data_IF_949587272504
#
_entry.id   IF_949587272504
#
_cell.length_a   1.000
_cell.length_b   1.000
_cell.length_c   1.000
_cell.angle_alpha   90.00
_cell.angle_beta   90.00
_cell.angle_gamma   90.00
#
_symmetry.space_group_name_H-M   'P 1'
#
loop_
_entity.id
_entity.type
_entity.pdbx_description
1 polymer ?
#
# COMPACT_ATOMS: atom_id res chain seq x y z
N UNK A 1 7.48 10.77 21.94
CA UNK A 1 6.48 11.02 20.89
C UNK A 1 5.79 9.66 21.39
N UNK A 2 3.83 9.72 22.08
CA UNK A 2 3.22 8.66 21.72
C UNK A 2 2.78 7.86 21.08
N UNK A 3 3.20 6.85 20.98
CA UNK A 3 2.77 5.77 19.57
C UNK A 3 1.52 6.04 19.66
N UNK A 4 1.04 6.56 18.68
CA UNK A 4 -0.56 6.71 18.34
C UNK A 4 -0.81 5.04 17.97
N UNK A 5 -1.80 4.56 19.03
CA UNK A 5 -2.11 2.41 18.36
C UNK A 5 -2.26 3.05 17.09
N UNK A 6 -1.85 2.07 16.29
CA UNK A 6 -2.62 1.80 14.90
C UNK A 6 -3.78 1.42 14.87
N UNK A 7 -4.40 1.71 14.36
CA UNK A 7 -5.86 1.54 13.99
C UNK A 7 -6.02 -0.12 13.18
N UNK A 8 -6.40 -1.09 13.42
CA UNK A 8 -6.47 -2.12 12.73
C UNK A 8 -7.25 -1.55 11.08
N UNK A 9 -6.29 -2.91 9.87
CA UNK A 9 -7.08 -2.03 8.85
C UNK A 9 -8.49 -3.04 8.58
N UNK A 10 -9.74 -1.97 7.81
CA UNK A 10 -10.77 -2.94 7.60
C UNK A 10 -10.22 -3.41 6.41
N UNK A 11 -10.24 -4.63 6.06
CA UNK A 11 -10.24 -5.55 5.08
C UNK A 11 -11.04 -5.43 3.99
N UNK A 12 -12.22 -5.31 4.67
CA UNK A 12 -13.44 -5.25 3.81
C UNK A 12 -14.11 -4.48 3.00
N UNK A 13 -13.62 -3.39 3.20
CA UNK A 13 -13.24 -1.60 2.98
C UNK A 13 -12.46 -1.51 1.72
N UNK A 14 -11.23 -2.61 2.12
CA UNK A 14 -10.27 -2.09 1.10
C UNK A 14 -10.24 -3.39 0.14
N UNK A 15 -10.89 -4.46 0.30
CA UNK A 15 -11.74 -5.30 -1.08
C UNK A 15 -12.47 -4.63 -1.76
N UNK A 16 -13.51 -3.97 -1.22
CA UNK A 16 -14.33 -3.36 -2.12
C UNK A 16 -13.25 -2.01 -2.89
N UNK A 17 -12.76 -1.62 -2.36
CA UNK A 17 -11.93 -0.56 -3.00
C UNK A 17 -10.75 -1.04 -4.47
N UNK A 18 -10.49 -1.98 -4.32
CA UNK A 18 -9.32 -2.36 -5.02
C UNK A 18 -9.68 -3.04 -6.45
N UNK A 19 -11.38 -3.50 -6.45
CA UNK A 19 -12.06 -3.51 -7.64
C UNK A 19 -11.64 -2.38 -8.95
N UNK A 20 -11.73 -1.13 -8.49
CA UNK A 20 -11.52 -0.10 -9.16
C UNK A 20 -10.01 0.82 -9.38
N UNK A 21 -9.39 0.05 -8.89
CA UNK A 21 -7.74 -0.05 -9.38
C UNK A 21 -7.32 -0.94 -9.53
N UNK A 22 -6.87 -0.70 -11.20
CA UNK A 22 -6.21 -2.34 -12.07
C UNK A 22 -4.56 -2.51 -11.70
N UNK A 23 -3.71 -1.68 -11.09
CA UNK A 23 -2.35 -1.62 -10.82
C UNK A 23 -2.02 -0.94 -9.61
N UNK A 24 -0.90 -1.06 -9.24
CA UNK A 24 -0.34 -0.49 -8.23
C UNK A 24 1.45 0.10 -8.60
N UNK A 25 1.89 0.49 -8.05
CA UNK A 25 3.42 1.00 -7.54
C UNK A 25 3.55 0.47 -6.50
N UNK A 26 4.56 -0.68 -6.68
CA UNK A 26 5.31 -1.32 -5.36
C UNK A 26 6.72 -0.08 -5.13
N UNK A 27 6.48 0.48 -4.16
CA UNK A 27 7.48 1.17 -3.90
C UNK A 27 8.44 0.76 -2.45
N UNK A 28 9.48 0.11 -2.46
CA UNK A 28 10.16 0.07 -1.40
C UNK A 28 11.56 0.79 -1.32
N UNK A 29 12.25 1.16 -0.78
CA UNK A 29 13.84 1.66 -0.57
C UNK A 29 15.08 0.87 -0.05
N UNK A 30 16.31 0.84 -0.96
CA UNK A 30 17.59 0.56 -0.53
C UNK A 30 18.13 0.86 0.42
N UNK A 31 19.51 0.74 0.90
CA UNK A 31 20.00 0.80 2.13
C UNK A 31 21.18 2.29 2.19
N UNK A 32 20.71 2.98 0.88
CA UNK A 32 20.91 4.60 0.81
C UNK A 32 19.60 5.41 1.19
N UNK A 33 18.47 5.06 1.36
CA UNK A 33 17.48 5.63 1.83
C UNK A 33 16.62 5.88 0.53
N UNK A 34 16.87 5.82 -0.61
CA UNK A 34 16.44 5.86 -1.75
C UNK A 34 15.10 5.12 -1.96
N UNK A 35 14.03 5.72 -2.63
CA UNK A 35 12.88 4.81 -2.95
C UNK A 35 13.08 4.50 -4.29
N UNK A 36 12.61 2.83 -4.55
CA UNK A 36 12.54 2.26 -5.65
C UNK A 36 11.30 1.55 -6.06
N UNK A 37 10.61 1.96 -7.61
CA UNK A 37 9.26 1.87 -7.42
C UNK A 37 9.36 1.14 -8.58
N UNK A 38 8.66 -0.38 -8.72
CA UNK A 38 8.08 -0.85 -9.81
C UNK A 38 6.27 -1.25 -9.89
N UNK A 39 6.00 -1.80 -10.95
CA UNK A 39 4.70 -1.70 -11.37
C UNK A 39 4.43 -3.10 -11.23
N UNK A 40 3.28 -3.10 -10.04
CA UNK A 40 2.45 -4.49 -10.10
C UNK A 40 1.39 -4.44 -10.18
N UNK A 41 0.34 -6.01 -9.83
CA UNK A 41 -1.04 -5.95 -9.99
C UNK A 41 -1.43 -6.96 -8.80
N UNK A 42 -1.27 -6.36 -7.32
CA UNK A 42 -1.85 -7.02 -6.80
C UNK A 42 -2.91 -7.79 -6.16
N UNK A 43 -3.09 -8.85 -5.62
CA UNK A 43 -4.53 -9.37 -5.41
C UNK A 43 -4.41 -9.63 -4.33
N UNK A 44 -5.96 -9.31 -3.61
CA UNK A 44 -5.96 -9.48 -1.92
C UNK A 44 -6.64 -11.17 -2.22
N UNK A 45 -5.80 -11.71 -1.01
CA UNK A 45 -6.12 -13.26 -0.84
C UNK A 45 -6.28 -13.59 0.38
N UNK A 46 -6.76 -14.38 0.94
CA UNK A 46 -7.16 -14.73 2.40
C UNK A 46 -7.88 -13.65 3.00
N UNK A 47 -8.29 -12.58 2.27
CA UNK A 47 -9.08 -11.69 2.84
C UNK A 47 -7.87 -10.11 3.63
N UNK A 48 -6.53 -11.09 3.89
CA UNK A 48 -6.23 -10.19 4.19
C UNK A 48 -4.46 -10.04 4.01
N UNK A 49 -4.24 -10.43 2.58
CA UNK A 49 -2.57 -10.48 2.26
C UNK A 49 -2.85 -9.85 1.05
N UNK A 50 -2.22 -9.08 0.70
CA UNK A 50 -1.98 -8.76 -0.57
C UNK A 50 -0.70 -9.83 -1.33
N UNK A 51 -0.85 -10.31 -2.65
CA UNK A 51 -0.47 -11.27 -3.34
C UNK A 51 0.18 -10.32 -3.86
N UNK A 52 1.38 -9.80 -4.64
CA UNK A 52 2.07 -9.16 -5.24
C UNK A 52 2.68 -9.72 -6.42
N UNK A 53 2.84 -11.15 -6.30
CA UNK A 53 3.41 -11.97 -7.23
C UNK A 53 4.97 -12.35 -7.09
N UNK A 54 5.33 -12.48 -8.14
CA UNK A 54 7.07 -12.65 -8.55
C UNK A 54 7.25 -10.94 -8.64
N UNK A 55 8.98 -10.75 -8.01
CA UNK A 55 9.58 -9.69 -7.73
C UNK A 55 11.13 -9.95 -8.26
N UNK A 56 11.44 -8.88 -8.89
CA UNK A 56 13.19 -8.35 -9.63
C UNK A 56 13.64 -8.31 -8.16
N UNK A 57 15.27 -8.75 -8.74
CA UNK A 57 16.46 -8.73 -8.20
C UNK A 57 16.61 -7.38 -6.87
N UNK A 58 15.96 -6.52 -7.54
CA UNK A 58 16.32 -4.93 -6.88
C UNK A 58 15.01 -5.08 -6.16
N UNK A 59 13.78 -5.52 -6.38
CA UNK A 59 12.89 -5.22 -5.18
C UNK A 59 13.51 -6.60 -3.73
N UNK A 60 14.01 -7.46 -4.54
CA UNK A 60 14.22 -9.01 -3.58
C UNK A 60 15.41 -8.04 -2.84
N UNK A 61 16.24 -7.34 -3.07
CA UNK A 61 17.18 -6.96 -2.48
C UNK A 61 17.03 -5.83 -1.13
N UNK A 62 16.53 -4.47 -1.96
CA UNK A 62 15.49 -3.91 -1.11
C UNK A 62 15.08 -4.53 0.34
N UNK A 63 13.85 -5.84 0.15
CA UNK A 63 12.93 -6.12 0.88
C UNK A 63 13.65 -7.03 2.34
N UNK A 64 14.79 -7.68 1.64
CA UNK A 64 15.84 -8.51 2.50
C UNK A 64 15.94 -8.03 3.74
N UNK A 65 16.56 -6.75 3.49
CA UNK A 65 16.90 -6.14 5.07
C UNK A 65 15.94 -5.26 4.98
N UNK A 66 14.73 -4.47 4.62
CA UNK A 66 13.80 -3.72 4.84
C UNK A 66 12.57 -4.01 4.25
N UNK A 67 11.53 -4.70 5.14
CA UNK A 67 10.30 -5.37 5.05
C UNK A 67 9.43 -4.14 4.70
N UNK A 68 9.21 -2.66 5.20
CA UNK A 68 8.48 -1.71 4.80
C UNK A 68 8.49 -1.48 3.66
N UNK A 69 6.95 -1.44 3.19
CA UNK A 69 6.67 -1.25 1.73
C UNK A 69 5.41 -0.34 1.91
N UNK A 70 5.50 0.16 1.06
CA UNK A 70 3.50 1.08 0.11
C UNK A 70 3.75 1.07 -1.28
N UNK A 71 2.46 -0.19 -1.64
CA UNK A 71 1.08 0.06 -2.65
C UNK A 71 0.52 1.26 -2.75
N UNK A 72 0.67 1.96 -3.73
CA UNK A 72 0.04 3.30 -4.34
C UNK A 72 -0.47 2.76 -5.36
N UNK A 73 -1.99 3.05 -5.36
CA UNK A 73 -2.16 2.22 -6.90
C UNK A 73 -2.89 3.74 -7.67
N UNK A 74 -2.59 4.92 -8.78
CA UNK A 74 -2.82 5.97 -8.89
C UNK A 74 -4.43 5.85 -8.84
N UNK A 75 -4.64 7.30 -9.26
CA UNK A 75 -6.38 7.50 -9.54
C UNK A 75 -6.81 7.41 -10.99
N UNK A 76 -7.98 6.34 -11.15
CA UNK A 76 -8.23 6.05 -12.58
C UNK A 76 -8.40 7.61 -13.36
N UNK A 77 -8.98 8.50 -12.50
CA UNK A 77 -9.32 10.33 -13.11
C UNK A 77 -8.57 11.09 -12.58
N UNK A 78 -8.29 12.30 -13.16
CA UNK A 78 -8.20 13.42 -13.14
C UNK A 78 -8.51 13.59 -11.79
N UNK A 79 -7.83 13.77 -10.74
CA UNK A 79 -8.53 14.49 -9.72
C UNK A 79 -9.14 13.57 -8.53
N UNK A 80 -9.68 11.99 -9.21
CA UNK A 80 -9.57 10.98 -8.59
C UNK A 80 -8.79 11.12 -7.28
N UNK A 81 -9.15 9.72 -6.62
CA UNK A 81 -8.19 8.81 -5.52
C UNK A 81 -7.45 8.28 -5.55
N UNK A 82 -6.06 8.40 -4.74
CA UNK A 82 -5.04 7.23 -5.26
C UNK A 82 -5.74 6.34 -3.61
N UNK A 83 -5.23 5.06 -4.23
CA UNK A 83 -5.32 4.08 -3.07
C UNK A 83 -4.10 4.15 -2.60
N UNK A 84 -4.10 4.16 -1.00
CA UNK A 84 -2.30 4.16 -1.02
C UNK A 84 -2.34 2.63 0.61
N UNK A 85 -1.78 1.86 0.75
CA UNK A 85 -1.59 0.60 1.21
C UNK A 85 -0.48 0.41 1.87
N UNK A 86 0.10 1.10 3.06
CA UNK A 86 1.41 0.60 3.46
C UNK A 86 1.14 -0.43 4.39
N UNK A 87 2.78 -1.95 4.37
CA UNK A 87 2.50 -2.78 4.73
C UNK A 87 3.71 -3.46 5.00
N UNK A 88 3.57 -4.51 5.74
CA UNK A 88 5.00 -5.39 5.38
C UNK A 88 5.37 -6.94 4.86
N UNK A 89 6.42 -6.63 4.13
CA UNK A 89 6.40 -7.57 3.06
C UNK A 89 6.98 -8.82 3.95
N UNK A 90 6.45 -10.10 3.42
CA UNK A 90 6.79 -11.43 3.38
C UNK A 90 6.95 -12.47 2.34
N UNK A 91 8.09 -12.64 2.10
CA UNK A 91 9.25 -13.11 1.04
C UNK A 91 9.53 -14.84 1.01
N UNK A 92 8.85 -15.46 -0.54
CA UNK A 92 9.03 -16.82 -0.32
C UNK A 92 9.60 -17.48 -1.71
N UNK A 93 10.16 -18.51 -1.66
CA UNK A 93 10.89 -19.13 -2.88
C UNK A 93 9.67 -19.62 -3.56
N UNK A 94 9.80 -19.37 -5.05
CA UNK A 94 8.78 -19.74 -6.28
C UNK A 94 9.35 -20.57 -6.78
N UNK A 95 10.26 -21.31 -6.22
CA UNK A 95 11.31 -21.85 -7.23
C UNK A 95 11.89 -21.15 -8.63
N UNK A 96 12.87 -22.34 -9.12
CA UNK A 96 14.14 -21.73 -10.15
C UNK A 96 14.42 -20.48 -10.13
N UNK A 97 14.90 -19.99 -8.61
CA UNK A 97 15.50 -19.23 -8.22
C UNK A 97 14.14 -18.29 -8.30
N UNK A 98 12.93 -18.22 -8.43
CA UNK A 98 12.24 -17.33 -8.62
C UNK A 98 11.62 -16.62 -7.04
N UNK A 99 11.29 -15.22 -6.82
CA UNK A 99 10.55 -15.18 -5.29
C UNK A 99 9.37 -14.64 -5.29
N UNK A 100 8.24 -14.73 -4.62
CA UNK A 100 7.19 -13.95 -4.58
C UNK A 100 7.27 -13.58 -3.13
N UNK A 101 6.41 -12.42 -3.23
CA UNK A 101 5.94 -11.56 -2.41
C UNK A 101 4.60 -11.00 -1.95
N UNK A 102 4.32 -11.38 -0.59
CA UNK A 102 3.06 -11.08 0.03
C UNK A 102 3.50 -9.93 0.67
N UNK A 103 2.25 -8.77 0.95
CA UNK A 103 2.44 -7.99 1.67
C UNK A 103 1.24 -8.06 2.79
N UNK A 104 1.23 -8.00 3.89
CA UNK A 104 0.28 -7.59 5.41
C UNK A 104 -0.09 -6.63 5.46
N UNK A 105 -1.10 -5.92 5.22
CA UNK A 105 -1.44 -4.01 5.11
C UNK A 105 -1.44 -3.90 6.23
N UNK A 106 -0.75 -3.14 6.65
CA UNK A 106 -0.76 -1.98 8.31
C UNK A 106 -1.94 -0.80 8.29
N UNK A 107 -1.74 -0.34 7.23
CA UNK A 107 -2.55 0.94 6.94
C UNK A 107 -3.31 0.60 5.33
N UNK A 108 -4.73 1.12 5.25
CA UNK A 108 -5.36 1.33 3.94
C UNK A 108 -5.95 3.01 3.86
N UNK A 109 -5.47 3.56 2.96
CA UNK A 109 -6.77 4.94 2.99
C UNK A 109 -6.69 5.40 1.43
N UNK A 110 -8.20 5.82 0.63
CA UNK A 110 -7.91 7.04 0.25
C UNK A 110 -7.35 8.21 0.52
N UNK A 111 -6.43 8.87 -1.15
CA UNK A 111 -5.97 10.46 -0.58
C UNK A 111 -6.64 11.04 -2.28
N UNK A 112 -6.53 12.18 -1.79
CA UNK A 112 -6.66 12.96 -2.77
C UNK A 112 -6.33 14.48 -2.40
N UNK A 113 -6.10 15.55 -3.65
CA UNK A 113 -6.39 16.95 -3.15
C UNK A 113 -7.83 17.40 -2.95
N UNK A 114 -7.93 18.52 -2.02
CA UNK A 114 -9.10 18.81 -1.53
C UNK A 114 -9.73 19.40 -2.39
N UNK A 115 -11.13 19.66 -2.67
CA UNK A 115 -11.57 20.58 -3.93
C UNK A 115 -12.25 21.55 -3.06
N UNK A 116 -11.64 22.32 -2.34
CA UNK A 116 -11.91 23.80 -1.73
C UNK A 116 -13.17 23.59 -0.68
N UNK A 117 -13.68 24.71 -0.26
CA UNK A 117 -13.34 25.18 1.40
C UNK A 117 -12.39 24.67 2.52
N UNK A 118 -12.41 23.45 2.26
CA UNK A 118 -12.02 22.47 3.60
C UNK A 118 -10.57 22.46 4.07
N UNK A 119 -10.03 23.27 3.01
CA UNK A 119 -8.33 23.71 3.20
C UNK A 119 -8.42 25.35 4.12
N UNK A 120 -10.05 26.07 4.26
CA UNK A 120 -9.78 26.69 5.38
C UNK A 120 -9.43 26.34 7.13
N UNK A 121 -9.31 25.04 7.14
CA UNK A 121 -9.05 24.50 8.19
C UNK A 121 -8.01 24.04 8.27
N UNK A 122 -6.73 24.20 7.60
CA UNK A 122 -5.74 23.49 7.37
C UNK A 122 -5.29 22.21 7.26
N UNK A 123 -6.23 21.61 6.92
CA UNK A 123 -6.57 20.03 6.13
C UNK A 123 -6.79 20.22 4.35
N UNK A 124 -5.24 20.24 3.70
CA UNK A 124 -4.78 20.44 2.21
C UNK A 124 -5.10 18.78 1.54
N UNK A 125 -6.35 17.85 2.30
CA UNK A 125 -5.92 16.82 1.31
C UNK A 125 -7.24 16.12 1.79
N UNK A 126 -7.82 15.43 1.03
CA UNK A 126 -9.26 14.58 1.34
C UNK A 126 -8.89 13.51 1.58
N UNK A 127 -9.08 12.31 3.29
CA UNK A 127 -8.21 11.33 3.26
C UNK A 127 -9.41 10.57 4.13
N UNK A 128 -9.79 9.30 3.38
CA UNK A 128 -10.39 8.11 3.62
C UNK A 128 -9.62 7.09 4.23
N UNK A 129 -9.45 7.08 5.29
CA UNK A 129 -9.14 5.66 6.40
C UNK A 129 -10.00 4.85 6.45
N UNK A 130 -9.69 3.34 5.63
CA UNK A 130 -9.87 2.24 6.15
C UNK A 130 -9.91 1.45 7.00
N UNK A 131 -9.98 2.06 8.51
CA UNK A 131 -9.99 1.29 9.93
C UNK A 131 -10.97 1.27 9.93
N UNK A 132 -10.99 -0.29 11.38
CA UNK A 132 -12.20 -0.67 12.24
C UNK A 132 -12.39 0.32 13.09
N UNK A 133 -13.53 0.99 13.67
CA UNK A 133 -13.99 1.59 14.70
C UNK A 133 -12.73 1.10 15.81
N UNK A 134 -12.42 1.85 16.99
CA UNK A 134 -11.89 1.45 18.37
C UNK A 134 -12.95 1.22 18.99
N UNK A 135 -12.52 -0.16 19.23
CA UNK A 135 -13.48 -1.14 20.27
C UNK A 135 -13.20 -0.59 21.43
#
# INVERSE_FOLDING_TARGET
MTRKTAKKVDFDRLAAALSDYPFAYLITVDDDYRAHTVTVEPVLRDRTVLDVGLIGGGTRTNLARRGGVTLLWPPSEPGGYSLIVDGRAQLSEAGAGAVRCEVTPTRALLHRNADHPSAAKGCLHDCVVFSLPVT
#
